data_IF_760414252257
#
_entry.id   IF_760414252257
#
_cell.length_a   1.000
_cell.length_b   1.000
_cell.length_c   1.000
_cell.angle_alpha   90.00
_cell.angle_beta   90.00
_cell.angle_gamma   90.00
#
_symmetry.space_group_name_H-M   'P 1'
#
loop_
_entity.id
_entity.type
_entity.pdbx_description
1 polymer ?
#
# COMPACT_ATOMS: atom_id res chain seq x y z
N UNK A 1 -45.76 52.90 -24.67
CA UNK A 1 -45.43 54.76 -24.18
C UNK A 1 -44.44 54.58 -22.97
N UNK A 2 -43.29 54.62 -23.40
CA UNK A 2 -41.94 55.52 -23.37
C UNK A 2 -41.51 55.91 -22.14
N UNK A 3 -40.63 55.79 -21.34
CA UNK A 3 -38.92 55.88 -22.23
C UNK A 3 -38.69 57.10 -21.43
N UNK A 4 -37.61 57.26 -20.91
CA UNK A 4 -36.50 58.43 -20.80
C UNK A 4 -36.50 59.68 -19.31
N UNK A 5 -35.98 59.07 -18.74
CA UNK A 5 -34.78 60.73 -18.19
C UNK A 5 -36.15 61.51 -17.33
N UNK A 6 -34.76 62.31 -16.16
CA UNK A 6 -34.21 63.95 -16.02
C UNK A 6 -33.48 63.70 -14.97
N UNK A 7 -32.11 63.96 -14.91
CA UNK A 7 -31.26 64.14 -14.10
C UNK A 7 -31.35 65.67 -12.81
N UNK A 8 -30.62 65.73 -12.28
CA UNK A 8 -30.03 66.59 -11.52
C UNK A 8 -28.55 66.77 -11.30
N UNK A 9 -27.92 67.78 -11.52
CA UNK A 9 -26.67 67.80 -11.33
C UNK A 9 -26.10 68.57 -10.54
N UNK A 10 -25.50 68.44 -9.22
CA UNK A 10 -24.52 69.60 -8.01
C UNK A 10 -23.14 69.45 -8.31
N UNK A 11 -22.21 69.99 -8.62
CA UNK A 11 -20.96 70.44 -8.63
C UNK A 11 -20.46 70.68 -6.94
N UNK A 12 -19.85 70.61 -6.75
CA UNK A 12 -18.75 71.28 -6.07
C UNK A 12 -17.13 70.34 -6.20
N UNK A 13 -16.77 71.34 -6.18
CA UNK A 13 -15.44 72.05 -5.78
C UNK A 13 -14.84 71.43 -4.71
N UNK A 14 -13.17 70.73 -5.02
CA UNK A 14 -11.96 70.39 -4.88
C UNK A 14 -11.63 71.42 -3.21
N UNK A 15 -11.38 70.73 -2.32
CA UNK A 15 -10.69 71.36 -1.21
C UNK A 15 -9.75 70.86 -0.30
N UNK A 16 -8.62 70.59 -0.56
CA UNK A 16 -6.99 70.35 -0.14
C UNK A 16 -7.04 70.55 1.29
N UNK A 17 -7.07 68.95 2.10
CA UNK A 17 -6.73 69.17 3.93
C UNK A 17 -5.47 68.11 3.53
N UNK A 18 -4.32 68.85 4.15
CA UNK A 18 -3.16 68.21 4.79
C UNK A 18 -2.97 67.96 6.29
N UNK A 19 -2.94 66.65 6.51
CA UNK A 19 -2.62 66.13 7.56
C UNK A 19 -2.16 64.64 7.88
N UNK A 20 -1.46 64.55 8.87
CA UNK A 20 0.58 64.45 9.15
C UNK A 20 0.83 63.30 8.89
N UNK A 21 2.07 63.52 8.56
CA UNK A 21 3.47 61.93 8.13
C UNK A 21 3.41 61.61 10.07
N UNK A 22 2.61 60.45 10.11
CA UNK A 22 2.79 59.14 11.06
C UNK A 22 4.09 58.95 10.67
N UNK A 23 5.09 58.55 11.68
CA UNK A 23 6.23 57.42 11.65
C UNK A 23 5.66 56.31 11.82
N UNK A 24 5.67 55.46 10.51
CA UNK A 24 5.76 53.95 10.77
C UNK A 24 6.60 53.53 11.42
N UNK A 25 6.46 52.29 12.68
CA UNK A 25 7.51 51.73 13.02
C UNK A 25 8.53 51.69 11.86
N UNK A 26 9.87 51.68 12.04
CA UNK A 26 11.18 50.73 11.24
C UNK A 26 10.92 49.34 11.53
N UNK A 27 10.71 48.73 10.22
CA UNK A 27 11.17 47.59 10.30
C UNK A 27 12.68 46.95 10.90
N UNK A 28 13.08 46.66 12.15
CA UNK A 28 13.84 45.98 12.35
C UNK A 28 14.00 44.55 11.64
N UNK A 29 15.60 44.24 10.94
CA UNK A 29 15.60 43.00 10.61
C UNK A 29 15.50 42.53 11.64
N UNK A 30 14.71 41.50 11.65
CA UNK A 30 14.44 39.89 12.47
C UNK A 30 16.33 39.82 12.81
N UNK A 31 16.77 40.16 14.01
CA UNK A 31 18.30 39.88 14.87
C UNK A 31 18.20 38.01 14.74
N UNK A 32 18.56 37.67 13.75
CA UNK A 32 18.80 35.90 13.88
C UNK A 32 19.39 35.78 14.94
N UNK A 33 18.86 35.05 16.17
CA UNK A 33 18.94 34.47 17.01
C UNK A 33 20.14 33.35 16.82
N UNK A 34 20.69 33.16 18.39
CA UNK A 34 21.73 32.29 18.08
C UNK A 34 21.39 30.73 17.27
N UNK A 35 21.99 30.58 16.14
CA UNK A 35 21.91 29.25 15.14
C UNK A 35 22.30 28.70 16.60
N UNK A 36 21.60 27.13 16.37
CA UNK A 36 21.49 26.15 17.33
C UNK A 36 22.85 25.19 17.06
N UNK A 37 23.28 24.76 18.12
CA UNK A 37 24.65 24.43 18.22
C UNK A 37 24.43 22.72 16.94
N UNK A 38 25.88 22.69 16.49
CA UNK A 38 26.00 21.43 14.91
C UNK A 38 25.84 20.43 16.40
N UNK A 39 24.80 19.38 15.52
CA UNK A 39 24.66 18.02 16.55
C UNK A 39 25.06 16.84 16.19
N UNK A 40 25.74 16.08 16.23
CA UNK A 40 26.02 14.83 16.03
C UNK A 40 24.60 13.88 16.47
N UNK A 41 24.09 13.30 15.80
CA UNK A 41 22.49 12.64 15.83
C UNK A 41 22.67 11.29 15.42
N UNK A 42 22.81 10.46 16.17
CA UNK A 42 22.73 9.05 15.90
C UNK A 42 20.79 8.43 15.11
N UNK A 43 21.09 8.28 14.00
CA UNK A 43 20.24 7.82 12.48
C UNK A 43 20.05 6.20 13.10
N UNK A 44 18.66 5.85 13.06
CA UNK A 44 17.78 4.81 12.24
C UNK A 44 16.40 5.16 11.28
N UNK A 45 16.92 5.77 10.29
CA UNK A 45 15.99 6.40 9.33
C UNK A 45 15.64 5.91 8.16
N UNK A 46 14.28 6.31 7.57
CA UNK A 46 14.45 5.63 6.44
C UNK A 46 14.86 7.46 5.50
N UNK A 47 15.21 6.83 4.24
CA UNK A 47 16.20 7.29 3.45
C UNK A 47 14.38 8.12 2.23
N UNK A 48 14.19 9.40 2.27
CA UNK A 48 13.06 9.97 1.23
C UNK A 48 13.34 11.04 0.56
N UNK A 49 13.48 10.66 -0.85
CA UNK A 49 13.94 11.75 -2.13
C UNK A 49 12.74 12.41 -2.39
N UNK A 50 12.96 13.31 -2.78
CA UNK A 50 11.36 14.16 -3.47
C UNK A 50 12.20 15.73 -4.20
N UNK A 51 11.89 15.48 -5.56
CA UNK A 51 12.49 16.33 -6.20
C UNK A 51 13.74 16.89 -6.04
N UNK A 52 14.77 15.93 -6.01
CA UNK A 52 16.46 15.84 -6.11
C UNK A 52 16.78 16.43 -4.38
N UNK A 53 15.61 16.76 -3.62
CA UNK A 53 16.37 16.80 -2.26
C UNK A 53 15.77 15.81 -1.15
N UNK A 54 16.88 15.22 -0.50
CA UNK A 54 17.00 14.36 0.24
C UNK A 54 16.62 14.30 1.92
N UNK A 55 16.13 13.55 2.76
CA UNK A 55 15.62 13.63 3.97
C UNK A 55 15.59 12.03 4.51
N UNK A 56 16.30 12.23 5.37
CA UNK A 56 16.40 11.01 6.48
C UNK A 56 14.61 11.12 7.77
N UNK A 57 13.98 10.30 7.51
CA UNK A 57 12.45 10.78 8.20
C UNK A 57 12.75 10.52 9.41
N UNK A 58 12.40 11.19 10.46
CA UNK A 58 12.41 10.62 12.21
C UNK A 58 11.08 9.94 12.45
N UNK A 59 10.48 10.62 11.76
CA UNK A 59 8.80 9.55 12.26
C UNK A 59 7.74 8.88 11.20
N UNK A 60 8.91 7.82 10.73
CA UNK A 60 8.34 7.00 9.89
C UNK A 60 8.77 7.12 8.58
N UNK A 61 7.26 7.45 7.73
CA UNK A 61 6.72 7.01 6.80
C UNK A 61 6.45 8.61 5.95
N UNK A 62 6.63 9.42 6.43
CA UNK A 62 5.79 10.69 6.87
C UNK A 62 6.68 12.12 6.69
N UNK A 63 6.54 13.05 6.20
CA UNK A 63 7.54 14.20 6.41
C UNK A 63 7.14 14.57 7.37
N UNK A 64 8.02 14.60 8.38
CA UNK A 64 7.94 15.36 10.33
C UNK A 64 8.97 16.67 10.02
N UNK A 65 8.72 17.57 11.49
CA UNK A 65 9.63 18.70 11.64
C UNK A 65 11.00 18.52 11.94
N UNK A 66 11.42 17.21 12.57
CA UNK A 66 12.60 16.66 12.59
C UNK A 66 13.25 16.13 11.92
N UNK A 67 12.77 15.72 10.77
CA UNK A 67 12.99 15.37 9.66
C UNK A 67 15.14 16.02 9.01
N UNK A 68 15.92 15.07 9.06
CA UNK A 68 16.99 15.20 8.68
C UNK A 68 17.75 15.73 7.14
N UNK A 69 18.05 16.52 6.72
CA UNK A 69 17.79 16.78 5.01
C UNK A 69 19.40 16.62 5.30
N UNK A 70 20.07 15.62 4.20
CA UNK A 70 20.92 14.93 3.50
C UNK A 70 21.56 16.07 2.24
N UNK A 71 22.64 15.84 2.36
CA UNK A 71 23.24 16.53 1.12
C UNK A 71 23.86 15.36 0.15
N UNK A 72 23.23 15.97 -1.38
CA UNK A 72 22.92 15.14 -2.23
C UNK A 72 24.48 14.45 -2.67
N UNK A 73 25.55 14.94 -2.36
CA UNK A 73 26.58 14.46 -2.62
C UNK A 73 27.08 12.92 -1.66
N UNK A 74 26.17 12.94 -0.32
CA UNK A 74 26.62 11.57 0.19
C UNK A 74 25.14 10.79 -0.36
N UNK A 75 24.24 11.16 -1.37
CA UNK A 75 23.65 10.07 -1.48
C UNK A 75 24.53 9.21 -2.54
N UNK A 76 25.50 10.06 -3.39
CA UNK A 76 25.95 9.18 -4.57
C UNK A 76 27.50 8.75 -4.17
N UNK A 77 27.80 9.11 -3.03
CA UNK A 77 28.95 8.39 -2.09
C UNK A 77 28.78 7.22 -1.66
N UNK A 78 27.51 7.23 -0.91
CA UNK A 78 27.18 5.88 -0.48
C UNK A 78 26.32 5.12 -1.57
N UNK A 79 25.52 5.62 -2.59
CA UNK A 79 24.89 4.47 -3.41
C UNK A 79 23.66 4.85 -3.24
N UNK A 80 23.14 5.55 -2.20
CA UNK A 80 21.59 5.55 -1.52
C UNK A 80 20.89 6.40 -2.16
N UNK A 81 19.70 5.20 -2.33
CA UNK A 81 18.24 5.15 -2.91
C UNK A 81 17.01 5.56 -1.85
N UNK A 82 15.87 6.20 -2.63
CA UNK A 82 15.10 6.87 -1.96
C UNK A 82 14.32 4.74 -1.62
N UNK A 83 13.61 5.47 -0.07
CA UNK A 83 13.35 3.61 0.43
C UNK A 83 14.55 3.11 1.02
N UNK A 84 16.02 3.07 0.94
CA UNK A 84 17.06 2.91 2.14
C UNK A 84 16.90 3.20 3.53
N UNK A 85 16.85 2.24 4.56
CA UNK A 85 16.63 2.54 5.66
C UNK A 85 18.56 2.51 6.26
N UNK A 86 18.62 3.75 6.75
CA UNK A 86 20.17 4.02 6.83
C UNK A 86 20.52 4.31 8.64
N UNK A 87 21.71 3.86 9.19
CA UNK A 87 21.71 3.71 10.48
C UNK A 87 23.33 4.20 10.54
N UNK A 88 23.66 5.19 11.33
CA UNK A 88 24.59 6.10 11.45
C UNK A 88 24.91 7.12 12.65
N UNK A 89 25.29 8.24 12.31
CA UNK A 89 25.71 9.40 12.52
C UNK A 89 25.57 10.76 11.72
N UNK A 90 24.29 11.44 11.85
CA UNK A 90 23.89 12.56 11.08
C UNK A 90 24.82 13.71 11.27
N UNK A 91 25.85 14.36 10.84
CA UNK A 91 26.28 15.78 11.47
C UNK A 91 25.23 16.59 11.45
N UNK A 92 24.77 17.18 11.73
CA UNK A 92 24.17 18.26 11.66
C UNK A 92 24.60 19.84 11.45
N UNK A 93 24.90 20.69 10.84
CA UNK A 93 25.74 21.54 11.12
C UNK A 93 24.57 22.72 11.80
N UNK A 94 24.99 24.29 12.12
CA UNK A 94 24.28 24.89 12.56
C UNK A 94 23.46 25.62 11.71
N UNK A 95 22.30 25.96 11.77
CA UNK A 95 21.48 26.47 10.33
C UNK A 95 20.96 25.63 9.47
N UNK A 96 20.54 25.75 8.57
CA UNK A 96 19.79 24.74 7.51
C UNK A 96 20.07 23.83 6.55
N UNK A 97 21.48 24.48 6.89
CA UNK A 97 22.41 23.26 6.01
C UNK A 97 22.12 21.59 6.00
N UNK A 98 22.38 21.20 4.61
CA UNK A 98 22.25 19.83 5.13
C UNK A 98 23.25 18.79 5.73
N UNK A 99 22.98 17.43 6.31
CA UNK A 99 24.13 16.94 7.38
C UNK A 99 24.41 16.29 6.48
N UNK A 100 25.88 16.20 6.59
CA UNK A 100 26.68 15.01 6.34
C UNK A 100 26.56 13.37 6.99
N UNK A 101 26.98 12.02 6.40
CA UNK A 101 26.47 10.91 7.05
C UNK A 101 27.95 10.18 7.54
N UNK A 102 28.11 9.86 8.24
CA UNK A 102 28.77 8.25 8.33
C UNK A 102 28.17 7.29 9.08
N UNK A 103 27.92 7.05 7.48
CA UNK A 103 27.01 6.01 7.78
C UNK A 103 27.47 4.21 8.17
N UNK A 104 27.20 3.62 8.96
CA UNK A 104 27.18 2.34 9.66
C UNK A 104 26.48 0.88 8.77
N UNK A 105 25.43 1.38 8.76
CA UNK A 105 24.60 0.52 6.93
C UNK A 105 23.83 1.16 6.63
N UNK A 106 23.50 0.10 5.51
CA UNK A 106 22.08 0.16 4.31
C UNK A 106 21.63 -0.91 4.66
N UNK A 107 20.12 -1.15 4.59
CA UNK A 107 19.28 -1.84 5.18
C UNK A 107 19.59 -2.97 5.87
N UNK A 108 20.63 -2.77 6.87
CA UNK A 108 21.07 -4.04 7.59
C UNK A 108 22.49 -4.36 6.85
N UNK A 109 22.81 -4.20 5.76
CA UNK A 109 24.25 -4.45 5.42
C UNK A 109 25.00 -3.48 5.73
N UNK A 110 26.43 -4.03 5.17
CA UNK A 110 27.65 -3.11 5.07
C UNK A 110 27.51 -2.23 4.08
N UNK A 111 28.06 -0.68 4.21
CA UNK A 111 27.75 0.31 2.81
C UNK A 111 28.33 -0.15 1.96
N UNK A 112 29.66 -0.63 1.83
CA UNK A 112 30.19 -1.56 0.31
C UNK A 112 29.58 -2.36 -0.32
N UNK A 113 28.95 -2.93 0.36
CA UNK A 113 27.90 -3.97 -0.16
C UNK A 113 26.41 -3.35 -0.94
N UNK A 114 26.08 -3.03 -0.01
CA UNK A 114 24.60 -2.21 -0.28
C UNK A 114 24.96 -1.14 -1.94
N UNK A 115 26.19 -0.58 -2.27
CA UNK A 115 26.48 -0.21 -3.21
C UNK A 115 26.22 -0.90 -4.38
N UNK A 116 26.80 -2.03 -4.27
CA UNK A 116 26.93 -3.18 -5.58
C UNK A 116 25.85 -3.88 -5.63
N UNK A 117 24.02 -3.05 -5.00
CA UNK A 117 23.37 -4.49 -5.27
C UNK A 117 22.62 -3.93 -6.52
N UNK A 118 21.97 -4.74 -7.19
CA UNK A 118 21.00 -4.50 -8.67
C UNK A 118 20.09 -3.19 -8.63
N UNK A 119 19.73 -3.04 -8.97
CA UNK A 119 17.91 -2.07 -9.72
C UNK A 119 17.45 -2.59 -9.78
N UNK A 120 16.29 -2.66 -9.00
CA UNK A 120 14.94 -3.15 -8.89
C UNK A 120 14.48 -3.28 -10.22
N UNK A 121 14.41 -2.69 -10.74
CA UNK A 121 13.17 -2.89 -12.18
C UNK A 121 14.75 -3.35 -13.59
N UNK A 122 15.89 -3.26 -12.87
CA UNK A 122 17.12 -4.36 -13.95
C UNK A 122 16.75 -6.11 -13.74
N UNK A 123 16.16 -6.26 -12.71
CA UNK A 123 16.17 -7.57 -12.24
C UNK A 123 15.13 -8.35 -13.24
N UNK A 124 15.57 -9.57 -13.30
CA UNK A 124 14.49 -10.44 -14.38
C UNK A 124 13.40 -10.94 -13.67
N UNK A 125 11.95 -10.38 -13.85
CA UNK A 125 11.23 -10.86 -13.50
C UNK A 125 10.51 -12.26 -13.99
N UNK A 126 9.90 -12.76 -13.18
CA UNK A 126 9.49 -14.63 -13.12
C UNK A 126 7.74 -14.22 -12.47
N UNK A 127 7.29 -15.45 -13.08
CA UNK A 127 5.82 -15.89 -12.18
C UNK A 127 6.43 -16.14 -10.82
N UNK A 128 5.12 -16.25 -10.04
CA UNK A 128 5.69 -16.77 -8.60
C UNK A 128 5.73 -18.43 -8.89
N UNK A 129 6.50 -18.28 -8.08
CA UNK A 129 6.99 -19.68 -8.23
C UNK A 129 7.24 -20.81 -7.05
N UNK A 130 7.31 -20.31 -5.28
CA UNK A 130 7.13 -20.84 -4.17
C UNK A 130 5.46 -20.10 -3.76
N UNK A 131 5.29 -20.89 -2.71
CA UNK A 131 3.90 -21.30 -2.57
C UNK A 131 3.87 -20.23 -1.31
N UNK A 132 3.27 -19.24 -1.18
CA UNK A 132 2.88 -18.53 0.38
C UNK A 132 1.82 -19.21 1.29
N UNK A 133 1.98 -20.57 1.54
CA UNK A 133 0.69 -21.44 2.33
C UNK A 133 0.65 -20.30 3.32
N UNK A 134 -0.90 -20.31 3.55
CA UNK A 134 -1.82 -19.49 4.47
C UNK A 134 -2.19 -20.50 5.30
N UNK A 135 -2.77 -21.80 5.31
CA UNK A 135 -3.27 -22.70 5.92
C UNK A 135 -2.33 -22.63 7.34
N UNK A 136 -2.89 -22.39 8.34
CA UNK A 136 -2.48 -22.36 9.88
C UNK A 136 -2.99 -23.46 10.92
N UNK A 137 -3.76 -23.23 11.47
CA UNK A 137 -4.66 -24.06 12.53
C UNK A 137 -6.12 -24.55 11.99
N UNK A 138 -6.34 -25.61 12.19
CA UNK A 138 -7.63 -26.16 11.37
C UNK A 138 -8.67 -25.90 11.75
N UNK A 139 -9.12 -24.69 12.97
CA UNK A 139 -10.28 -24.39 12.84
C UNK A 139 -10.15 -22.55 12.48
N UNK A 140 -8.79 -22.23 11.77
CA UNK A 140 -8.60 -20.79 11.16
C UNK A 140 -9.03 -21.15 9.46
N UNK A 141 -10.41 -21.34 9.40
CA UNK A 141 -11.48 -21.72 7.98
C UNK A 141 -10.88 -20.87 6.91
N UNK A 142 -10.89 -19.41 7.30
CA UNK A 142 -10.30 -18.49 6.48
C UNK A 142 -9.32 -18.63 5.33
N UNK A 143 -7.89 -18.79 6.50
CA UNK A 143 -6.95 -19.30 5.14
C UNK A 143 -6.71 -20.53 4.36
N UNK A 144 -7.82 -21.47 5.11
CA UNK A 144 -7.95 -22.76 4.47
C UNK A 144 -8.57 -22.80 3.28
N UNK A 145 -9.58 -22.33 2.97
CA UNK A 145 -10.78 -21.85 2.13
C UNK A 145 -9.35 -20.77 1.00
N UNK A 146 -8.82 -19.92 1.37
CA UNK A 146 -7.80 -18.69 0.52
C UNK A 146 -7.09 -20.07 -0.07
N UNK A 147 -6.33 -20.68 0.56
CA UNK A 147 -5.37 -22.23 0.14
C UNK A 147 -6.27 -22.82 -0.93
N UNK A 148 -7.58 -23.42 -0.61
CA UNK A 148 -7.89 -23.88 -1.77
C UNK A 148 -8.37 -23.67 -2.83
N UNK A 149 -8.55 -22.44 -3.09
CA UNK A 149 -9.38 -21.28 -3.78
C UNK A 149 -8.51 -20.31 -4.78
N UNK A 150 -7.42 -19.94 -4.41
CA UNK A 150 -6.87 -18.87 -4.76
C UNK A 150 -4.98 -19.46 -4.11
N UNK A 151 -4.28 -19.88 -4.40
CA UNK A 151 -2.69 -20.11 -3.87
C UNK A 151 -2.49 -19.04 -4.26
N UNK A 152 -1.27 -18.59 -3.46
CA UNK A 152 -0.63 -17.41 -3.38
C UNK A 152 1.02 -17.96 -3.19
N UNK A 153 1.69 -17.01 -4.81
CA UNK A 153 3.21 -17.46 -4.46
C UNK A 153 3.71 -15.90 -3.74
N UNK A 154 4.97 -16.43 -3.71
CA UNK A 154 5.91 -15.17 -3.66
C UNK A 154 6.13 -14.51 -4.78
N UNK A 155 5.80 -13.18 -4.79
CA UNK A 155 5.83 -12.12 -6.28
C UNK A 155 4.36 -11.86 -6.92
N UNK A 156 3.67 -12.67 -5.94
CA UNK A 156 1.96 -12.16 -6.76
C UNK A 156 2.26 -10.87 -6.41
N UNK A 157 0.91 -10.57 -7.37
CA UNK A 157 0.02 -9.56 -7.45
C UNK A 157 -1.72 -9.91 -7.46
N UNK A 158 -2.21 -10.10 -6.09
CA UNK A 158 -3.49 -10.37 -5.61
C UNK A 158 -4.57 -8.74 -5.20
N UNK A 159 -5.91 -9.00 -5.60
CA UNK A 159 -6.84 -8.36 -5.34
C UNK A 159 -7.54 -9.04 -4.38
N UNK A 160 -7.77 -8.51 -3.08
CA UNK A 160 -9.57 -8.68 -2.58
C UNK A 160 -10.24 -7.94 -2.66
N UNK A 161 -10.92 -8.83 -3.71
CA UNK A 161 -12.29 -7.50 -3.98
C UNK A 161 -13.17 -7.29 -3.24
N UNK A 162 -13.57 -7.07 -2.48
CA UNK A 162 -14.84 -6.10 -1.17
C UNK A 162 -15.48 -5.39 -2.14
N UNK A 163 -17.13 -6.01 -1.37
CA UNK A 163 -17.88 -5.21 -1.04
C UNK A 163 -17.97 -4.55 0.45
N UNK A 164 -18.01 -3.00 0.55
CA UNK A 164 -18.06 -2.59 1.67
C UNK A 164 -19.15 -3.89 2.98
N UNK A 165 -18.29 -3.96 4.26
CA UNK A 165 -18.97 -5.18 5.26
C UNK A 165 -19.00 -6.34 4.82
N UNK A 166 -18.30 -6.92 3.85
CA UNK A 166 -17.97 -8.45 3.31
C UNK A 166 -17.25 -8.55 4.20
N UNK A 167 -16.45 -8.48 5.19
CA UNK A 167 -15.04 -9.37 5.82
C UNK A 167 -14.08 -8.84 5.48
N UNK A 168 -13.83 -8.31 4.79
CA UNK A 168 -12.67 -7.58 3.98
C UNK A 168 -11.07 -7.63 5.46
N UNK A 169 -11.64 -7.11 6.65
CA UNK A 169 -10.87 -6.55 6.97
C UNK A 169 -10.05 -7.83 8.16
N UNK A 170 -11.46 -9.43 8.30
CA UNK A 170 -11.09 -10.49 8.66
C UNK A 170 -9.91 -11.46 7.80
N UNK A 171 -10.27 -10.84 6.28
CA UNK A 171 -9.10 -11.75 5.56
C UNK A 171 -7.98 -11.02 5.31
N UNK A 172 -7.57 -9.80 5.91
CA UNK A 172 -6.74 -9.30 5.63
C UNK A 172 -5.74 -9.77 7.11
N UNK A 173 -6.62 -9.61 8.03
CA UNK A 173 -5.64 -9.97 9.55
C UNK A 173 -5.28 -11.38 9.14
N UNK A 174 -6.40 -12.33 8.87
CA UNK A 174 -5.84 -13.61 8.87
C UNK A 174 -4.68 -14.18 7.72
N UNK A 175 -4.45 -13.75 6.45
CA UNK A 175 -3.56 -13.53 5.64
C UNK A 175 -2.22 -13.26 6.16
N UNK A 176 -2.40 -11.82 7.24
CA UNK A 176 -0.94 -11.48 7.61
C UNK A 176 -0.63 -12.70 8.45
N UNK A 177 -1.11 -12.82 9.47
CA UNK A 177 -1.11 -13.76 10.90
C UNK A 177 -0.59 -15.01 9.84
N UNK A 178 -1.43 -15.45 8.83
CA UNK A 178 -0.52 -16.62 8.64
C UNK A 178 0.65 -16.28 7.69
N UNK A 179 1.08 -15.01 7.21
CA UNK A 179 2.09 -15.67 6.91
C UNK A 179 3.16 -15.07 7.44
N UNK A 180 3.00 -14.02 8.26
CA UNK A 180 4.01 -14.18 10.09
C UNK A 180 4.12 -15.14 10.19
N UNK A 181 3.42 -16.26 10.58
CA UNK A 181 3.22 -17.76 11.02
C UNK A 181 4.13 -18.47 10.09
N UNK A 182 3.82 -19.30 9.20
CA UNK A 182 4.32 -19.92 8.09
C UNK A 182 5.55 -19.33 7.47
N UNK A 183 6.31 -18.10 6.81
CA UNK A 183 6.49 -17.36 6.14
C UNK A 183 7.41 -16.36 6.96
N UNK A 184 8.12 -16.75 8.25
CA UNK A 184 8.31 -15.68 9.28
C UNK A 184 9.85 -15.22 8.75
N UNK A 185 10.38 -15.56 7.41
CA UNK A 185 11.41 -15.07 6.69
C UNK A 185 10.97 -13.68 6.01
N UNK A 186 9.76 -13.88 5.30
CA UNK A 186 9.30 -12.78 4.81
C UNK A 186 9.25 -11.53 5.39
N UNK A 187 9.57 -10.25 4.80
CA UNK A 187 9.32 -9.08 5.22
C UNK A 187 7.74 -8.67 4.99
N UNK A 188 6.72 -8.45 6.08
CA UNK A 188 5.75 -8.36 6.30
C UNK A 188 5.50 -6.90 6.68
N UNK A 189 4.71 -6.23 5.64
CA UNK A 189 4.35 -4.82 5.68
C UNK A 189 2.98 -4.56 5.30
N UNK A 190 2.57 -4.01 6.33
CA UNK A 190 0.71 -3.77 6.32
C UNK A 190 0.58 -1.83 5.70
N UNK A 191 0.46 -1.47 4.36
CA UNK A 191 -0.11 -0.22 4.25
C UNK A 191 -1.37 0.22 4.31
N UNK A 192 -1.76 0.83 5.36
CA UNK A 192 -3.14 1.44 5.31
C UNK A 192 -3.61 2.49 5.46
N UNK A 193 -3.98 3.19 4.30
CA UNK A 193 -4.33 4.38 3.64
C UNK A 193 -5.29 4.99 3.54
N UNK A 194 -6.17 5.84 4.02
CA UNK A 194 -7.23 6.49 4.24
C UNK A 194 -8.31 5.92 5.23
N UNK A 195 -7.66 5.12 6.37
CA UNK A 195 -8.53 4.31 7.16
C UNK A 195 -8.84 5.01 8.37
N UNK A 196 -9.59 4.17 9.36
CA UNK A 196 -10.29 5.07 10.37
C UNK A 196 -9.19 4.28 11.66
N UNK A 197 -9.06 5.57 12.60
CA UNK A 197 -7.61 5.30 13.42
C UNK A 197 -7.51 4.28 14.23
N UNK A 198 -9.20 3.60 14.68
CA UNK A 198 -9.35 2.04 15.36
C UNK A 198 -9.17 1.16 14.75
N UNK A 199 -8.96 1.14 13.57
CA UNK A 199 -9.19 -0.22 12.10
C UNK A 199 -7.26 -0.53 12.07
N UNK A 200 -6.47 0.85 12.45
CA UNK A 200 -5.32 0.99 12.56
C UNK A 200 -4.40 0.37 13.60
N UNK A 201 -5.41 1.05 14.59
CA UNK A 201 -4.86 0.80 16.03
C UNK A 201 -5.14 -1.04 16.35
N UNK A 202 -5.84 -1.52 15.99
CA UNK A 202 -6.27 -2.83 15.68
C UNK A 202 -5.22 -3.83 15.43
N UNK A 203 -5.09 -3.31 13.49
CA UNK A 203 -4.10 -4.06 12.85
C UNK A 203 -2.62 -3.93 13.96
N UNK A 204 -1.98 -2.87 13.94
CA UNK A 204 -0.64 -2.71 15.26
C UNK A 204 -1.00 -3.65 16.35
N UNK A 205 -1.82 -3.92 16.59
CA UNK A 205 -2.10 -4.99 17.85
C UNK A 205 -2.18 -6.52 17.31
N UNK A 206 -2.64 -6.53 16.52
CA UNK A 206 -3.32 -7.84 15.77
C UNK A 206 -2.67 -9.01 15.00
N UNK A 207 -1.32 -7.55 14.33
CA UNK A 207 -0.54 -8.29 13.22
C UNK A 207 0.75 -7.99 13.64
N UNK A 208 1.74 -9.04 13.36
CA UNK A 208 3.07 -9.22 14.04
C UNK A 208 3.62 -8.82 11.83
N UNK A 209 4.07 -7.40 11.75
CA UNK A 209 4.76 -7.00 10.69
C UNK A 209 4.30 -5.63 10.77
N UNK A 210 5.48 -4.74 9.74
CA UNK A 210 5.91 -3.88 9.91
C UNK A 210 4.43 -3.07 9.55
N UNK A 211 3.53 -1.99 10.50
CA UNK A 211 2.26 -1.56 10.48
C UNK A 211 2.44 -0.13 9.73
N UNK A 212 1.82 0.78 8.12
CA UNK A 212 2.35 1.63 7.84
C UNK A 212 1.21 2.13 7.26
N UNK A 213 0.96 3.42 8.22
CA UNK A 213 -0.41 3.95 8.17
C UNK A 213 -0.41 5.51 8.03
N UNK A 214 -1.67 6.31 6.99
CA UNK A 214 -2.06 6.98 7.42
C UNK A 214 -3.45 7.13 7.41
N UNK A 215 -4.25 8.21 8.52
CA UNK A 215 -5.63 7.68 8.93
C UNK A 215 -6.45 8.56 7.90
N UNK A 216 -7.18 8.59 7.57
CA UNK A 216 -8.61 9.41 6.95
C UNK A 216 -8.30 11.21 7.10
N UNK A 217 -7.69 11.61 8.50
CA UNK A 217 -7.63 12.72 8.77
C UNK A 217 -6.64 13.51 8.13
N UNK A 218 -5.63 12.98 7.45
CA UNK A 218 -4.63 13.35 6.74
C UNK A 218 -5.05 13.72 5.59
N UNK A 219 -4.23 14.93 5.11
CA UNK A 219 -4.21 14.71 3.28
C UNK A 219 -4.38 14.22 2.52
N UNK A 220 -4.71 14.01 1.14
CA UNK A 220 -4.46 13.02 0.23
C UNK A 220 -2.86 12.80 -0.24
N UNK A 221 -1.89 14.05 -0.22
CA UNK A 221 -0.48 14.41 -0.66
C UNK A 221 -0.12 13.53 0.79
N UNK A 222 -0.69 12.97 1.82
CA UNK A 222 0.10 12.38 2.97
C UNK A 222 0.10 10.51 2.71
N UNK A 223 -1.07 10.82 2.18
CA UNK A 223 -1.57 9.25 1.90
C UNK A 223 -0.37 9.02 0.25
N UNK A 224 -0.67 9.55 -0.11
CA UNK A 224 0.38 9.04 -2.02
C UNK A 224 1.84 9.27 -1.47
N UNK A 225 2.25 10.03 -0.44
CA UNK A 225 3.53 10.27 -0.17
C UNK A 225 4.20 8.69 0.89
N UNK A 226 3.43 8.44 1.83
CA UNK A 226 3.70 7.28 2.55
C UNK A 226 3.51 6.12 2.16
N UNK A 227 2.61 5.68 0.63
CA UNK A 227 2.73 4.71 -0.11
C UNK A 227 3.96 4.48 -1.44
N UNK A 228 4.06 5.89 -1.75
CA UNK A 228 5.63 5.64 -2.44
C UNK A 228 6.52 5.77 -1.55
N UNK A 229 6.66 5.74 -0.69
CA UNK A 229 7.97 5.65 0.38
C UNK A 229 7.71 4.48 0.88
N UNK A 230 6.70 3.40 1.33
CA UNK A 230 6.65 2.34 1.65
C UNK A 230 7.19 1.54 0.20
N UNK A 231 6.76 2.17 -1.02
CA UNK A 231 6.88 0.91 -1.92
C UNK A 231 8.26 0.88 -2.22
N UNK A 232 9.13 2.35 -2.28
CA UNK A 232 10.39 2.01 -2.22
C UNK A 232 11.36 1.32 -1.67
N UNK A 233 10.79 1.23 -0.19
CA UNK A 233 11.21 0.49 1.25
C UNK A 233 11.52 -0.49 1.04
N UNK A 234 10.10 -1.67 0.27
CA UNK A 234 9.75 -2.61 -0.29
C UNK A 234 10.90 -3.18 -1.43
N UNK A 235 10.97 -2.63 -2.26
CA UNK A 235 11.74 -2.66 -3.72
C UNK A 235 13.49 -3.18 -2.78
N UNK A 236 13.93 -1.79 -2.02
CA UNK A 236 15.47 -2.22 -1.56
C UNK A 236 15.85 -3.09 -0.60
N UNK A 237 14.29 -3.55 0.10
CA UNK A 237 14.51 -4.82 0.62
C UNK A 237 14.89 -6.57 -0.43
N UNK A 238 13.55 -5.96 -1.54
CA UNK A 238 13.84 -7.18 -2.34
C UNK A 238 15.12 -7.23 -3.25
N UNK A 239 16.00 -5.57 -3.28
CA UNK A 239 17.52 -5.69 -4.11
C UNK A 239 18.39 -6.30 -3.47
N UNK A 240 18.09 -6.53 -1.97
CA UNK A 240 18.77 -7.62 -0.79
C UNK A 240 18.20 -8.71 -0.98
N UNK A 241 17.65 -9.46 -1.67
CA UNK A 241 17.21 -10.43 -1.54
C UNK A 241 16.24 -11.33 -0.27
N UNK A 242 15.79 -10.09 -0.46
CA UNK A 242 14.64 -10.53 0.50
C UNK A 242 13.14 -10.52 0.23
N UNK A 243 12.34 -11.64 0.53
CA UNK A 243 10.99 -11.12 0.29
C UNK A 243 10.27 -10.78 1.36
N UNK A 244 9.45 -10.11 0.29
CA UNK A 244 8.68 -8.92 1.17
C UNK A 244 6.97 -9.02 0.36
N UNK A 245 6.03 -8.81 1.44
CA UNK A 245 4.94 -9.29 1.27
C UNK A 245 4.04 -8.11 1.97
N UNK A 246 3.55 -7.03 0.97
CA UNK A 246 2.90 -5.77 1.08
C UNK A 246 1.14 -6.31 1.16
N UNK A 247 0.78 -5.96 2.43
CA UNK A 247 -0.85 -5.90 2.50
C UNK A 247 -1.62 -4.09 2.53
N UNK A 248 -2.05 -4.18 1.48
CA UNK A 248 -2.20 -3.21 1.14
C UNK A 248 -3.88 -2.84 1.31
N UNK A 249 -4.52 -1.42 2.22
CA UNK A 249 -5.55 -1.40 2.54
C UNK A 249 -6.04 0.22 2.54
N UNK A 250 -6.23 0.28 1.04
CA UNK A 250 -6.65 -0.43 0.07
C UNK A 250 -6.26 0.26 -1.35
N UNK A 251 -6.25 -0.17 -2.24
CA UNK A 251 -5.82 0.04 -3.49
C UNK A 251 -6.96 1.51 -4.28
N UNK A 252 -8.26 1.03 -4.10
CA UNK A 252 -9.40 1.95 -4.36
C UNK A 252 -9.05 3.42 -3.55
N UNK A 253 -8.86 3.37 -2.38
CA UNK A 253 -8.24 4.40 -1.45
C UNK A 253 -7.06 5.55 -2.05
N UNK A 254 -6.24 4.52 -2.24
CA UNK A 254 -4.90 5.12 -2.74
C UNK A 254 -4.93 5.52 -4.71
N UNK A 255 -5.90 5.47 -5.25
CA UNK A 255 -6.61 5.84 -6.25
C UNK A 255 -7.40 6.95 -6.13
N UNK A 256 -7.98 7.37 -5.55
CA UNK A 256 -8.74 8.44 -5.04
C UNK A 256 -7.63 9.34 -4.26
N UNK A 257 -6.86 9.08 -3.22
CA UNK A 257 -5.91 9.97 -3.16
C UNK A 257 -5.03 10.84 -4.02
N UNK A 258 -4.57 9.85 -5.24
CA UNK A 258 -3.72 10.14 -6.29
C UNK A 258 -4.97 11.12 -7.06
N UNK A 259 -5.72 10.44 -7.32
CA UNK A 259 -6.58 11.70 -8.13
C UNK A 259 -7.47 13.01 -7.46
N UNK A 260 -7.11 12.90 -6.10
CA UNK A 260 -7.46 14.32 -5.20
C UNK A 260 -6.14 15.35 -4.84
N UNK A 261 -5.39 14.10 -5.28
CA UNK A 261 -3.49 15.31 -5.33
C UNK A 261 -3.34 15.40 -6.45
N UNK A 262 -3.91 15.53 -7.90
CA UNK A 262 -3.41 15.21 -9.09
C UNK A 262 -3.67 16.76 -9.35
N UNK A 263 -2.75 17.81 -9.81
CA UNK A 263 -2.97 18.72 -10.57
C UNK A 263 -3.73 19.03 -11.81
N UNK A 264 -5.38 19.91 -11.46
CA UNK A 264 -6.30 19.61 -12.47
C UNK A 264 -6.00 20.37 -13.89
N UNK A 265 -5.51 18.89 -14.65
CA UNK A 265 -5.31 19.58 -16.39
C UNK A 265 -6.26 19.03 -17.09
N UNK A 266 -7.41 18.99 -16.86
CA UNK A 266 -8.42 19.09 -17.79
C UNK A 266 -8.88 18.00 -18.38
N UNK A 267 -8.09 16.77 -18.20
CA UNK A 267 -8.47 15.83 -19.17
C UNK A 267 -9.40 14.63 -17.74
N UNK A 268 -10.37 14.70 -17.61
CA UNK A 268 -11.22 14.09 -17.04
C UNK A 268 -11.57 12.57 -17.56
N UNK A 269 -11.52 10.90 -17.09
CA UNK A 269 -12.05 10.20 -17.47
C UNK A 269 -13.59 9.73 -17.35
N UNK A 270 -13.99 9.03 -17.73
CA UNK A 270 -15.38 8.43 -16.97
C UNK A 270 -15.05 8.16 -15.52
N UNK A 271 -16.30 8.70 -14.58
CA UNK A 271 -16.42 8.53 -13.32
C UNK A 271 -15.59 10.06 -12.48
N UNK A 272 -15.05 10.93 -13.16
CA UNK A 272 -14.17 11.91 -12.33
C UNK A 272 -13.10 12.37 -12.41
N UNK A 273 -12.01 11.05 -13.26
CA UNK A 273 -11.23 10.69 -12.68
C UNK A 273 -9.68 11.13 -13.72
N UNK A 274 -8.84 11.98 -13.14
CA UNK A 274 -7.85 12.36 -14.12
C UNK A 274 -7.31 11.22 -14.89
N UNK A 275 -6.88 11.73 -15.96
CA UNK A 275 -6.28 10.72 -17.03
C UNK A 275 -4.74 10.03 -16.50
N UNK A 276 -4.16 10.91 -15.77
CA UNK A 276 -2.56 10.46 -14.94
C UNK A 276 -2.50 10.02 -13.69
N UNK A 277 -3.92 10.54 -12.38
CA UNK A 277 -4.00 9.79 -11.62
C UNK A 277 -3.98 8.11 -11.37
N UNK A 278 -4.07 7.56 -12.16
CA UNK A 278 -4.03 6.09 -11.78
C UNK A 278 -2.91 5.49 -12.60
N UNK A 279 -2.12 6.35 -12.80
CA UNK A 279 -0.29 5.65 -13.46
C UNK A 279 0.43 4.98 -12.22
N UNK A 280 0.12 5.85 -11.20
CA UNK A 280 1.30 5.57 -9.59
C UNK A 280 0.48 4.39 -9.06
N UNK A 281 -0.40 4.64 -8.82
CA UNK A 281 -1.02 3.40 -8.14
C UNK A 281 -1.41 2.19 -9.15
N UNK A 282 -1.35 1.64 -10.28
CA UNK A 282 -1.01 0.87 -11.61
C UNK A 282 0.50 0.84 -11.22
N UNK A 283 1.32 1.47 -11.38
CA UNK A 283 2.98 1.37 -10.85
C UNK A 283 3.06 1.08 -9.66
N UNK A 284 2.40 0.99 -8.55
CA UNK A 284 2.49 0.19 -7.36
C UNK A 284 2.52 -0.98 -7.26
N UNK A 285 0.87 -1.58 -7.48
CA UNK A 285 0.96 -2.68 -7.94
C UNK A 285 1.50 -3.57 -8.57
N UNK A 286 1.80 -3.05 -10.12
CA UNK A 286 2.50 -3.76 -11.36
C UNK A 286 4.35 -3.84 -10.83
N UNK A 287 4.41 -3.04 -9.14
CA UNK A 287 5.95 -3.40 -8.66
C UNK A 287 5.94 -5.03 -7.88
N UNK A 288 5.24 -5.65 -8.11
CA UNK A 288 5.07 -6.53 -7.36
C UNK A 288 5.76 -7.86 -8.75
N UNK A 289 6.37 -8.45 -8.19
CA UNK A 289 6.89 -9.95 -9.28
C UNK A 289 8.35 -10.70 -8.05
N UNK A 290 8.09 -12.23 -8.59
CA UNK A 290 9.34 -13.00 -8.41
C UNK A 290 10.28 -12.08 -8.99
N UNK A 291 11.66 -12.46 -8.44
CA UNK A 291 12.90 -12.27 -9.08
C UNK A 291 13.86 -13.67 -9.60
N UNK A 292 14.21 -13.51 -10.65
CA UNK A 292 15.32 -14.69 -10.65
C UNK A 292 16.54 -14.91 -10.09
N UNK A 293 16.85 -15.81 -9.11
CA UNK A 293 18.29 -15.62 -8.35
C UNK A 293 17.88 -14.49 -7.07
N UNK A 294 16.79 -13.73 -6.75
CA UNK A 294 16.74 -13.00 -5.82
C UNK A 294 15.77 -13.02 -4.81
N UNK A 295 15.01 -12.03 -4.58
CA UNK A 295 13.91 -12.58 -3.14
C UNK A 295 12.42 -12.04 -4.17
N UNK A 296 11.72 -11.91 -4.00
CA UNK A 296 10.38 -11.40 -4.57
C UNK A 296 9.75 -10.55 -3.33
N UNK A 297 9.01 -9.62 -4.85
CA UNK A 297 7.79 -8.81 -4.09
C UNK A 297 6.38 -9.25 -4.26
N UNK A 298 5.33 -9.45 -2.77
CA UNK A 298 4.36 -10.08 -2.86
C UNK A 298 3.81 -8.49 -3.29
N UNK A 299 2.06 -8.28 -3.48
CA UNK A 299 1.28 -7.24 -3.40
C UNK A 299 0.04 -7.73 -3.44
N UNK A 300 -0.97 -7.57 -2.03
CA UNK A 300 -2.31 -8.26 -1.77
C UNK A 300 -2.39 -7.21 -1.25
N UNK A 301 -3.67 -6.55 -2.11
CA UNK A 301 -4.73 -5.22 -2.01
C UNK A 301 -6.16 -5.26 -2.19
N UNK A 302 -6.54 -4.74 -0.77
CA UNK A 302 -7.98 -4.50 -1.08
C UNK A 302 -8.38 -3.82 -2.24
N UNK A 303 -9.30 -4.01 -2.88
CA UNK A 303 -10.01 -3.30 -3.72
C UNK A 303 -12.03 -2.94 -3.69
N UNK A 304 -12.35 -2.45 -3.54
CA UNK A 304 -13.49 -1.75 -2.87
C UNK A 304 -14.26 -2.01 -4.70
N UNK A 305 -15.33 -2.65 -4.33
CA UNK A 305 -16.94 -3.15 -5.42
C UNK A 305 -18.33 -2.69 -4.75
N UNK A 306 -18.77 -2.06 -5.78
CA UNK A 306 -20.22 -1.96 -5.35
C UNK A 306 -20.71 -0.86 -4.34
N UNK A 307 -19.53 -0.02 -4.26
CA UNK A 307 -19.56 1.01 -3.47
C UNK A 307 -21.03 2.36 -3.77
N UNK A 308 -21.07 2.15 -5.10
CA UNK A 308 -22.15 3.32 -5.54
C UNK A 308 -21.51 3.83 -6.18
N UNK A 309 -20.37 4.48 -6.26
CA UNK A 309 -19.17 5.35 -6.99
C UNK A 309 -18.59 4.90 -8.32
N UNK A 310 -18.88 5.96 -9.19
CA UNK A 310 -18.52 5.39 -10.54
C UNK A 310 -17.12 5.65 -10.66
N UNK A 311 -16.35 6.33 -9.73
CA UNK A 311 -15.24 6.24 -9.88
C UNK A 311 -14.55 4.99 -9.21
N UNK A 312 -15.15 4.17 -8.35
CA UNK A 312 -14.26 3.31 -7.74
C UNK A 312 -14.76 2.10 -8.93
N UNK A 313 -15.50 1.89 -9.49
CA UNK A 313 -16.09 1.09 -10.44
C UNK A 313 -14.82 0.89 -11.63
N UNK A 314 -14.21 2.53 -11.55
CA UNK A 314 -13.58 2.78 -13.22
C UNK A 314 -11.99 2.55 -12.65
N UNK A 315 -11.83 2.79 -11.24
CA UNK A 315 -10.37 2.27 -10.44
C UNK A 315 -10.84 0.62 -10.52
N UNK A 316 -11.24 0.21 -10.10
CA UNK A 316 -11.39 -1.11 -9.80
C UNK A 316 -11.02 -1.89 -11.28
N UNK A 317 -11.59 -1.72 -12.35
CA UNK A 317 -11.38 -2.45 -13.92
C UNK A 317 -10.07 -2.09 -14.28
N UNK A 318 -9.27 -0.59 -13.97
CA UNK A 318 -7.90 -0.70 -14.07
C UNK A 318 -7.20 -1.11 -13.48
N UNK A 319 -7.38 -1.51 -11.99
CA UNK A 319 -6.71 -2.49 -11.69
C UNK A 319 -6.36 -4.01 -11.47
N UNK A 320 -7.67 -4.46 -11.97
CA UNK A 320 -8.63 -5.88 -12.58
C UNK A 320 -7.52 -6.35 -13.81
N UNK A 321 -7.15 -5.37 -14.60
CA UNK A 321 -5.85 -5.73 -15.94
C UNK A 321 -4.55 -6.06 -15.10
N UNK A 322 -4.25 -5.81 -13.77
CA UNK A 322 -3.15 -5.19 -13.89
C UNK A 322 -2.37 -6.36 -12.55
N UNK A 323 -3.63 -7.03 -11.81
CA UNK A 323 -2.95 -8.31 -10.98
C UNK A 323 -3.41 -9.50 -12.18
N UNK A 324 -3.04 -10.86 -11.32
CA UNK A 324 -2.72 -12.15 -11.60
C UNK A 324 -3.77 -13.17 -10.49
N UNK A 325 -3.58 -12.73 -9.32
CA UNK A 325 -4.93 -13.29 -8.41
C UNK A 325 -6.49 -12.75 -8.27
N UNK A 326 -7.43 -12.90 -7.92
CA UNK A 326 -8.32 -12.23 -7.54
C UNK A 326 -9.09 -13.06 -6.42
N UNK A 327 -9.54 -12.38 -5.43
CA UNK A 327 -10.37 -13.17 -4.16
C UNK A 327 -11.56 -12.28 -3.97
N UNK A 328 -12.93 -12.72 -4.43
CA UNK A 328 -13.68 -12.27 -4.09
C UNK A 328 -14.61 -12.49 -3.05
N UNK A 329 -15.15 -11.30 -2.02
CA UNK A 329 -15.46 -11.13 -1.35
C UNK A 329 -17.34 -11.05 -1.06
N UNK A 330 -18.43 -11.83 -1.34
CA UNK A 330 -19.97 -11.77 -1.39
C UNK A 330 -20.03 -11.38 -0.18
N UNK A 331 -21.12 -9.91 -0.02
CA UNK A 331 -21.84 -9.30 1.06
C UNK A 331 -22.96 -10.01 1.41
N UNK A 332 -23.77 -11.07 0.40
CA UNK A 332 -24.70 -12.04 0.27
C UNK A 332 -24.61 -13.23 1.89
N UNK A 333 -23.14 -13.43 1.26
CA UNK A 333 -22.21 -14.61 2.11
C UNK A 333 -22.58 -14.19 3.90
N UNK A 334 -22.13 -12.67 3.68
CA UNK A 334 -21.67 -12.16 5.47
C UNK A 334 -22.84 -12.10 5.65
N UNK A 335 -23.55 -11.37 5.43
CA UNK A 335 -25.34 -10.98 5.59
C UNK A 335 -25.96 -12.69 6.25
N UNK A 336 -25.81 -13.45 5.82
CA UNK A 336 -26.46 -15.01 5.86
C UNK A 336 -25.22 -15.52 7.13
N UNK A 337 -23.88 -14.34 8.19
CA UNK A 337 -23.21 -14.73 8.76
C UNK A 337 -22.93 -16.21 8.36
N UNK A 338 -22.34 -16.24 7.13
CA UNK A 338 -21.52 -16.98 6.55
C UNK A 338 -19.97 -16.98 6.29
N UNK A 339 -18.81 -16.84 7.24
CA UNK A 339 -17.59 -16.73 6.86
C UNK A 339 -16.20 -17.16 6.63
N UNK A 340 -15.73 -17.55 6.26
CA UNK A 340 -15.23 -16.39 5.35
C UNK A 340 -16.09 -15.76 4.11
N UNK A 341 -16.43 -14.86 3.56
CA UNK A 341 -17.82 -14.53 2.96
C UNK A 341 -17.00 -14.41 1.43
N UNK A 342 -16.46 -15.61 1.22
CA UNK A 342 -15.55 -16.09 -0.10
C UNK A 342 -16.76 -16.25 -1.04
N UNK A 343 -16.53 -16.06 -2.57
CA UNK A 343 -17.15 -16.27 -3.89
C UNK A 343 -16.04 -17.35 -4.10
N UNK A 344 -16.03 -18.59 -4.18
CA UNK A 344 -15.53 -19.66 -4.42
C UNK A 344 -15.00 -19.84 -5.71
N UNK A 345 -16.14 -19.19 -6.93
CA UNK A 345 -16.49 -19.66 -8.10
C UNK A 345 -15.55 -18.60 -9.20
N UNK A 346 -15.79 -17.16 -8.26
CA UNK A 346 -15.25 -16.27 -9.07
C UNK A 346 -13.82 -15.59 -8.48
N UNK A 347 -12.87 -16.30 -7.13
CA UNK A 347 -12.18 -16.13 -6.97
C UNK A 347 -10.67 -17.32 -7.95
N UNK A 348 -9.49 -16.84 -7.77
CA UNK A 348 -8.63 -17.58 -8.80
C UNK A 348 -7.62 -17.07 -8.56
N UNK A 349 -6.35 -18.06 -9.06
CA UNK A 349 -4.82 -17.56 -9.39
C UNK A 349 -5.16 -17.91 -10.61
N UNK A 350 -4.05 -16.78 -11.70
CA UNK A 350 -3.35 -16.99 -12.83
C UNK A 350 -2.24 -18.07 -12.41
N UNK A 351 -2.04 -19.23 -13.32
CA UNK A 351 -1.15 -20.02 -13.51
C UNK A 351 -0.97 -20.45 -12.00
N UNK A 352 -1.72 -21.56 -11.39
CA UNK A 352 -1.57 -21.90 -10.20
C UNK A 352 -1.41 -23.09 -10.22
N UNK A 353 -0.86 -23.61 -11.52
CA UNK A 353 -0.35 -25.11 -11.71
C UNK A 353 1.02 -24.98 -11.36
N UNK A 354 1.59 -23.72 -11.06
CA UNK A 354 3.31 -22.87 -11.02
C UNK A 354 3.45 -23.13 -9.51
N UNK A 355 2.50 -23.11 -8.40
CA UNK A 355 2.62 -23.19 -7.33
C UNK A 355 1.88 -23.93 -6.33
N UNK A 356 1.13 -25.14 -6.83
CA UNK A 356 0.58 -26.78 -6.53
C UNK A 356 1.07 -27.86 -7.30
N UNK A 357 1.26 -28.75 -6.46
CA UNK A 357 1.51 -30.23 -7.17
C UNK A 357 0.24 -30.90 -8.10
N UNK A 358 0.99 -31.43 -9.06
CA UNK A 358 -0.41 -31.88 -10.36
C UNK A 358 -1.31 -32.83 -9.67
N UNK A 359 -1.27 -33.49 -8.61
CA UNK A 359 -2.62 -33.97 -7.77
C UNK A 359 -3.61 -33.43 -7.08
N UNK A 360 -2.35 -32.16 -6.20
CA UNK A 360 -3.68 -31.42 -4.82
C UNK A 360 -4.05 -30.80 -6.09
N UNK A 361 -3.45 -30.21 -7.44
CA UNK A 361 -4.26 -29.06 -8.49
C UNK A 361 -5.13 -29.99 -9.14
N UNK A 362 -5.53 -31.02 -9.61
CA UNK A 362 -6.54 -32.15 -9.76
C UNK A 362 -7.70 -31.87 -8.80
N UNK A 363 -7.60 -32.12 -7.40
CA UNK A 363 -8.30 -32.38 -6.51
C UNK A 363 -8.93 -30.87 -6.32
N UNK A 364 -8.18 -29.82 -6.51
CA UNK A 364 -8.42 -28.08 -6.58
C UNK A 364 -9.61 -28.11 -7.21
N UNK A 365 -9.31 -28.16 -8.80
CA UNK A 365 -10.46 -28.24 -9.80
C UNK A 365 -11.33 -29.28 -9.65
N UNK A 366 -11.19 -30.32 -9.26
CA UNK A 366 -12.96 -30.89 -8.74
C UNK A 366 -13.03 -30.79 -8.10
N UNK A 367 -12.89 -30.20 -6.73
CA UNK A 367 -13.86 -29.03 -5.92
C UNK A 367 -13.93 -27.76 -6.43
N UNK A 368 -13.69 -26.95 -7.36
CA UNK A 368 -14.10 -25.81 -7.95
C UNK A 368 -15.21 -26.59 -8.61
N UNK A 369 -15.27 -27.45 -9.50
CA UNK A 369 -16.64 -27.93 -10.49
C UNK A 369 -17.00 -28.55 -9.22
N UNK A 370 -17.55 -29.21 -8.19
CA UNK A 370 -18.32 -29.24 -7.66
C UNK A 370 -18.78 -28.30 -6.76
N UNK A 371 -18.09 -27.21 -6.48
CA UNK A 371 -18.52 -26.39 -6.06
C UNK A 371 -19.45 -25.21 -6.75
N UNK A 372 -19.84 -25.33 -8.43
CA UNK A 372 -20.20 -24.39 -9.11
C UNK A 372 -21.70 -24.42 -9.49
N UNK A 373 -22.24 -25.26 -8.56
CA UNK A 373 -23.43 -24.83 -8.37
C UNK A 373 -24.80 -23.93 -8.24
N UNK A 374 -25.67 -23.42 -8.38
CA UNK A 374 -26.42 -22.18 -8.76
C UNK A 374 -26.13 -21.88 -7.29
N UNK A 375 -25.98 -22.53 -5.85
CA UNK A 375 -26.98 -21.99 -4.81
C UNK A 375 -25.28 -21.66 -3.93
N UNK A 376 -24.80 -20.73 -4.36
CA UNK A 376 -23.34 -19.99 -3.89
C UNK A 376 -23.74 -20.08 -1.98
N UNK A 377 -24.39 -20.05 -1.11
CA UNK A 377 -24.88 -20.19 0.03
C UNK A 377 -24.51 -21.75 0.83
N UNK A 378 -25.32 -22.23 -0.40
CA UNK A 378 -25.13 -23.50 0.25
C UNK A 378 -23.90 -24.25 0.02
N UNK A 379 -23.19 -23.97 -1.16
CA UNK A 379 -22.17 -24.54 -2.23
C UNK A 379 -20.99 -24.26 -0.72
N UNK A 380 -20.99 -23.53 -0.24
CA UNK A 380 -19.86 -22.46 1.01
C UNK A 380 -20.16 -23.36 2.14
N UNK A 381 -21.72 -23.01 2.77
CA UNK A 381 -21.40 -23.98 3.68
C UNK A 381 -21.16 -25.77 3.89
N UNK A 382 -21.55 -25.91 2.61
CA UNK A 382 -21.12 -27.55 2.72
C UNK A 382 -19.32 -27.23 3.18
N UNK A 383 -18.76 -26.91 2.23
CA UNK A 383 -17.28 -26.60 1.83
C UNK A 383 -16.97 -26.17 3.69
N UNK A 384 -17.03 -25.53 4.58
CA UNK A 384 -17.27 -25.44 5.30
C UNK A 384 -17.22 -26.33 6.79
N UNK A 385 -18.49 -27.08 6.28
CA UNK A 385 -18.36 -28.35 7.45
C UNK A 385 -17.52 -29.30 7.33
N UNK A 386 -17.37 -30.03 5.82
CA UNK A 386 -15.87 -30.74 5.86
C UNK A 386 -15.00 -29.98 6.02
N UNK A 387 -14.38 -28.51 5.74
CA UNK A 387 -13.02 -28.25 6.06
C UNK A 387 -12.79 -28.19 7.72
N UNK A 388 -14.57 -28.39 8.78
CA UNK A 388 -14.31 -28.60 10.06
C UNK A 388 -14.06 -30.23 10.50
N UNK A 389 -14.14 -30.97 9.91
CA UNK A 389 -14.15 -32.32 10.06
C UNK A 389 -12.90 -32.70 9.58
N UNK A 390 -12.29 -32.11 8.87
CA UNK A 390 -10.50 -32.61 8.54
C UNK A 390 -9.50 -31.77 9.72
N UNK A 391 -8.84 -32.00 9.90
CA UNK A 391 -7.21 -31.25 10.09
C UNK A 391 -6.52 -30.75 9.51
N UNK A 392 -6.75 -30.51 8.11
CA UNK A 392 -5.91 -30.26 7.60
C UNK A 392 -6.69 -30.07 5.43
N UNK A 393 -6.34 -29.03 4.90
CA UNK A 393 -6.54 -29.08 3.36
C UNK A 393 -5.93 -30.17 2.87
N UNK A 394 -4.89 -30.72 3.01
CA UNK A 394 -4.25 -32.12 2.19
C UNK A 394 -5.54 -33.58 3.30
N UNK A 395 -5.74 -33.49 4.03
CA UNK A 395 -6.59 -34.30 4.44
C UNK A 395 -8.15 -34.46 3.72
N UNK A 396 -8.49 -33.32 3.82
CA UNK A 396 -9.77 -33.09 3.47
C UNK A 396 -9.96 -32.86 1.10
N UNK A 397 -8.65 -32.89 1.13
CA UNK A 397 -8.70 -32.83 -0.43
C UNK A 397 -8.73 -34.60 -0.80
N UNK A 398 -8.07 -35.35 0.17
CA UNK A 398 -7.84 -36.56 0.16
C UNK A 398 -9.24 -37.70 0.37
N UNK A 399 -9.86 -37.15 1.30
CA UNK A 399 -11.11 -37.25 1.86
C UNK A 399 -12.64 -37.35 0.84
N UNK A 400 -11.96 -36.27 -0.29
CA UNK A 400 -13.29 -35.93 -1.31
C UNK A 400 -12.60 -36.93 -2.60
N UNK A 401 -11.56 -36.80 -2.59
CA UNK A 401 -10.98 -38.13 -3.60
C UNK A 401 -11.79 -39.26 -3.52
N UNK A 402 -11.66 -39.66 -2.26
CA UNK A 402 -12.21 -41.13 -2.07
C UNK A 402 -14.01 -41.16 -2.14
N UNK A 403 -14.36 -40.29 -1.77
CA UNK A 403 -15.84 -40.05 -1.86
C UNK A 403 -16.62 -39.93 -3.30
N UNK A 404 -15.85 -40.35 -4.55
CA UNK A 404 -16.16 -40.35 -5.78
C UNK A 404 -15.27 -41.20 -6.56
N UNK A 405 -14.63 -42.24 -5.80
CA UNK A 405 -14.41 -43.66 -6.58
C UNK A 405 -15.12 -44.53 -6.04
#
# INVERSE_FOLDING_TARGET
>A
MTDSDVRSSGRRTAQTRRRPSGVGPRNRPAETGPGAPSADVAVDALLDIVDDKAWLRADGYLPGPDDIPVASNQLRAHGLRRGDRVTGIAHVPSGRKPATLDVATINGQDPHQAVRRPDFYKLTALYPQERLRLETEPHILTTRVIDLVMPIGKGQRALIVSQPKAGKTMVLQAMANAIATNNPEAHLMLVLVDERPEEVTDMQRSVKGEVIAATFDRPPTDHTALAELAIERAKRLVEAGRDVVVLLDSITRLGRSYNLAAPARGRTMSGGIDSTALYPPKRFLGAARNIENGGSLTILATALVDTGSAMDTVIFEEFKSTGNAEIKLDRTLAESRLFPAVDVTSSGTRHDEALVGPTELALMHQLRRALSGEDRKQSLRQLLEHLKATSSNAEFLRRAARTQS
#
